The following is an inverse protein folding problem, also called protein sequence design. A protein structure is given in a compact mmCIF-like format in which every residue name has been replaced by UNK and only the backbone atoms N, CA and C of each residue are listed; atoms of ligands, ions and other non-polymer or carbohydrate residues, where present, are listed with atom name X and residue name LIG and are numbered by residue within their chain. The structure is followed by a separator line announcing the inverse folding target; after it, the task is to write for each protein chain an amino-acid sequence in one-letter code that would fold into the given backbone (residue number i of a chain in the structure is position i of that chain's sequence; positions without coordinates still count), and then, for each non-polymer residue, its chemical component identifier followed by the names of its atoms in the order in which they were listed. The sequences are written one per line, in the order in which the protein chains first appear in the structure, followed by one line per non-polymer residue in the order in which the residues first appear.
data_IF_538925403251
#
_entry.id   IF_538925403251
#
_cell.length_a   1.000
_cell.length_b   1.000
_cell.length_c   1.000
_cell.angle_alpha   90.00
_cell.angle_beta   90.00
_cell.angle_gamma   90.00
#
_symmetry.space_group_name_H-M   'P 1'
#
loop_
_entity.id
_entity.type
_entity.pdbx_description
1 polymer ?
#
# COMPACT_ATOMS: atom_id res chain seq x y z
N UNK A 1 10.63 -6.62 -20.97
CA UNK A 1 10.06 -6.40 -19.52
C UNK A 1 8.62 -5.50 -19.66
N UNK A 2 7.60 -5.48 -19.15
CA UNK A 2 6.57 -4.91 -19.78
C UNK A 2 6.62 -3.77 -18.44
N UNK A 3 8.01 -3.26 -17.99
CA UNK A 3 7.96 -2.05 -16.75
C UNK A 3 8.48 -1.01 -18.17
N UNK A 4 8.96 -1.24 -19.25
CA UNK A 4 9.89 0.01 -19.98
C UNK A 4 9.10 0.77 -20.33
N UNK A 5 8.75 2.24 -19.85
CA UNK A 5 8.15 3.32 -20.14
C UNK A 5 6.78 2.76 -20.25
N UNK A 6 6.38 2.24 -18.94
CA UNK A 6 5.07 1.90 -18.71
C UNK A 6 4.94 3.57 -17.46
N UNK A 7 3.78 4.25 -17.93
CA UNK A 7 3.45 5.86 -17.32
C UNK A 7 2.65 5.63 -16.16
N UNK A 8 2.03 4.43 -16.28
CA UNK A 8 1.44 4.23 -14.74
C UNK A 8 2.00 4.24 -13.17
N UNK A 9 2.73 3.37 -12.79
CA UNK A 9 3.37 3.84 -11.81
C UNK A 9 3.80 5.16 -10.96
N UNK A 10 4.18 6.23 -11.82
CA UNK A 10 4.74 7.44 -12.18
C UNK A 10 3.04 8.24 -12.06
N UNK A 11 1.97 7.87 -12.79
CA UNK A 11 0.94 8.70 -12.35
C UNK A 11 0.41 8.42 -10.95
N UNK A 12 0.13 7.42 -10.79
CA UNK A 12 -0.37 6.84 -9.39
C UNK A 12 0.73 7.65 -8.20
N UNK A 13 1.97 7.33 -8.52
CA UNK A 13 2.91 8.42 -7.21
C UNK A 13 2.70 10.03 -7.56
N UNK A 14 2.16 9.94 -8.58
CA UNK A 14 1.93 11.65 -8.81
C UNK A 14 0.59 12.18 -8.13
N UNK A 15 -0.36 10.90 -8.41
CA UNK A 15 -1.79 11.31 -7.47
C UNK A 15 -1.90 11.64 -6.28
N UNK A 16 -1.23 10.44 -5.32
CA UNK A 16 -0.52 10.50 -4.02
C UNK A 16 -0.42 11.55 -3.47
N UNK A 17 0.67 11.96 -4.23
CA UNK A 17 1.02 13.60 -3.95
C UNK A 17 0.66 15.00 -3.95
N UNK A 18 -0.47 14.60 -4.77
CA UNK A 18 -1.43 15.83 -5.00
C UNK A 18 -2.98 15.38 -4.52
N UNK A 19 -2.93 14.04 -4.01
CA UNK A 19 -4.85 14.09 -3.76
C UNK A 19 -4.83 13.21 -1.67
N UNK A 20 -3.57 12.75 -1.83
CA UNK A 20 -3.63 11.88 -0.29
C UNK A 20 -4.49 12.89 0.63
N UNK A 21 -5.59 12.79 1.70
CA UNK A 21 -6.31 13.26 2.21
C UNK A 21 -5.87 13.95 3.42
N UNK A 22 -6.85 14.27 4.31
CA UNK A 22 -5.63 15.01 5.51
C UNK A 22 -5.64 13.57 6.24
N UNK A 23 -4.32 13.67 6.93
CA UNK A 23 -3.69 12.45 8.05
C UNK A 23 -4.56 12.62 9.26
N UNK A 24 -5.19 13.73 9.66
CA UNK A 24 -5.64 14.22 10.71
C UNK A 24 -7.04 13.54 11.31
N UNK A 25 -7.72 13.22 10.03
CA UNK A 25 -9.40 12.31 9.72
C UNK A 25 -9.40 11.47 9.13
N UNK A 26 -8.35 10.20 8.72
CA UNK A 26 -7.86 8.98 7.34
C UNK A 26 -7.09 8.44 8.14
N UNK A 27 -7.73 7.00 8.28
CA UNK A 27 -6.76 5.87 8.70
C UNK A 27 -6.48 5.51 6.72
N UNK A 28 -5.29 4.89 6.32
CA UNK A 28 -5.16 4.26 5.28
C UNK A 28 -4.18 2.59 5.23
N UNK A 29 -4.52 1.57 4.60
CA UNK A 29 -3.94 0.76 4.93
C UNK A 29 -3.58 0.36 3.32
N UNK A 30 -2.11 -0.43 3.37
CA UNK A 30 -1.49 -1.05 2.44
C UNK A 30 -1.06 -2.40 2.50
N UNK A 31 -1.17 -3.23 1.72
CA UNK A 31 -0.57 -4.44 1.85
C UNK A 31 -0.24 -5.34 0.30
N UNK A 32 0.44 -6.20 0.55
CA UNK A 32 1.12 -6.72 -0.90
C UNK A 32 2.21 -7.88 -0.28
N UNK A 33 1.92 -8.92 -1.25
CA UNK A 33 2.30 -10.62 -1.12
C UNK A 33 3.74 -10.10 -1.57
N UNK A 34 5.05 -10.93 -1.66
CA UNK A 34 6.27 -10.94 -2.67
C UNK A 34 6.20 -11.97 -3.72
N UNK A 35 4.92 -12.79 -3.84
CA UNK A 35 5.17 -13.89 -5.03
C UNK A 35 3.99 -13.49 -5.99
N UNK A 36 4.74 -14.53 -7.33
CA UNK A 36 3.65 -13.98 -8.35
C UNK A 36 3.25 -12.69 -8.61
N UNK A 37 2.31 -12.08 -9.48
CA UNK A 37 2.35 -10.47 -9.56
C UNK A 37 2.76 -9.09 -8.48
N UNK A 38 2.73 -9.64 -7.57
CA UNK A 38 2.47 -9.18 -6.01
C UNK A 38 4.33 -8.56 -5.60
N UNK A 39 5.03 -9.82 -6.44
CA UNK A 39 7.15 -9.60 -6.94
C UNK A 39 6.92 -8.46 -7.00
N UNK A 40 6.23 -7.27 -8.34
CA UNK A 40 6.18 -6.38 -8.62
C UNK A 40 6.14 -4.99 -8.12
N UNK A 41 5.58 -4.97 -6.61
CA UNK A 41 5.60 -3.97 -6.07
C UNK A 41 6.36 -3.14 -5.10
N UNK A 42 7.13 -4.38 -4.71
CA UNK A 42 8.14 -3.66 -3.62
C UNK A 42 8.90 -1.94 -3.50
N UNK A 43 9.05 -1.78 -4.83
CA UNK A 43 9.79 -0.83 -5.63
C UNK A 43 8.77 0.35 -5.45
N UNK A 44 7.46 0.48 -6.08
CA UNK A 44 6.40 1.10 -5.80
C UNK A 44 6.01 1.45 -5.14
N UNK A 45 5.57 0.15 -3.86
CA UNK A 45 4.88 0.46 -2.18
C UNK A 45 6.31 1.37 -1.67
N UNK A 46 7.65 1.44 -1.72
CA UNK A 46 8.42 2.17 -1.22
C UNK A 46 8.13 4.09 -1.95
N UNK A 47 8.17 3.79 -2.33
CA UNK A 47 7.50 5.44 -3.40
C UNK A 47 6.78 5.78 -2.71
N UNK A 48 5.22 4.95 -2.52
CA UNK A 48 4.13 5.13 -1.94
C UNK A 48 4.58 5.64 -0.57
N UNK A 49 4.89 4.40 0.21
CA UNK A 49 5.69 4.93 1.71
C UNK A 49 5.77 6.20 2.16
N UNK A 50 7.10 6.69 1.09
CA UNK A 50 7.68 7.73 1.49
C UNK A 50 6.54 8.89 1.05
N UNK A 51 6.16 8.46 0.63
CA UNK A 51 4.72 9.85 0.10
C UNK A 51 3.85 9.94 1.36
N UNK A 52 3.22 8.64 1.88
CA UNK A 52 2.54 8.91 3.30
C UNK A 52 3.18 9.82 4.08
N UNK A 53 4.60 9.33 4.28
CA UNK A 53 5.94 10.00 5.67
C UNK A 53 5.41 11.59 5.12
N UNK A 54 5.70 11.54 3.92
CA UNK A 54 5.78 13.31 3.53
C UNK A 54 4.91 13.94 3.95
N UNK A 55 3.50 13.23 3.85
CA UNK A 55 2.01 13.86 3.78
C UNK A 55 1.55 14.06 4.96
N UNK A 56 2.42 13.51 6.48
CA UNK A 56 2.45 12.89 7.42
C UNK A 56 1.44 12.24 8.33
N UNK A 57 1.59 10.66 7.50
CA UNK A 57 0.98 9.92 7.98
C UNK A 57 2.03 9.12 9.22
N UNK A 58 1.30 8.42 10.07
CA UNK A 58 2.35 7.79 11.09
C UNK A 58 1.33 6.48 11.27
N UNK A 59 2.28 5.81 12.03
CA UNK A 59 1.74 4.48 12.57
C UNK A 59 0.51 4.21 13.43
N UNK A 60 -0.13 5.57 13.54
CA UNK A 60 -0.95 6.01 14.20
C UNK A 60 -2.76 5.75 13.58
N UNK A 61 -2.18 6.44 12.36
CA UNK A 61 -3.16 6.56 11.10
C UNK A 61 -2.93 5.93 9.49
N UNK A 62 -1.76 5.40 9.69
CA UNK A 62 -1.03 4.48 8.12
C UNK A 62 -0.54 3.45 8.42
N UNK A 63 -0.71 2.29 7.39
CA UNK A 63 -0.10 1.09 8.28
C UNK A 63 0.13 0.48 6.40
N UNK A 64 1.27 -0.57 6.28
CA UNK A 64 1.65 -0.53 5.06
C UNK A 64 2.27 -1.66 5.28
N UNK A 65 2.28 -3.20 5.00
CA UNK A 65 2.85 -4.29 4.59
C UNK A 65 2.96 -5.11 3.63
N UNK A 66 4.24 -6.12 3.87
CA UNK A 66 4.96 -7.04 3.04
C UNK A 66 4.29 -8.61 4.34
N UNK A 67 4.12 -9.39 3.29
CA UNK A 67 3.08 -11.02 3.13
C UNK A 67 4.54 -11.78 2.56
N UNK A 68 5.77 -11.85 3.50
CA UNK A 68 6.67 -12.28 2.42
C UNK A 68 5.74 -14.07 2.14
N UNK A 69 5.90 -14.36 0.85
CA UNK A 69 5.43 -15.93 0.24
C UNK A 69 4.14 -16.06 -0.02
N UNK A 70 3.47 -14.79 0.31
CA UNK A 70 2.49 -14.60 -0.19
C UNK A 70 1.73 -14.22 -1.57
N UNK A 71 1.14 -14.71 -2.46
CA UNK A 71 0.82 -14.64 -3.59
C UNK A 71 -0.66 -13.43 -4.33
N UNK A 72 -0.54 -13.29 -5.59
CA UNK A 72 -1.88 -12.33 -6.04
C UNK A 72 -3.10 -13.36 -5.43
N UNK A 73 -3.58 -13.66 -4.57
CA UNK A 73 -5.25 -14.06 -4.30
C UNK A 73 -5.90 -13.89 -3.36
N UNK A 74 -7.51 -14.30 -3.75
CA UNK A 74 -8.30 -13.72 -2.11
C UNK A 74 -8.17 -14.80 -1.23
N UNK A 75 -7.75 -15.98 -1.44
CA UNK A 75 -6.87 -16.62 -0.14
C UNK A 75 -6.07 -16.15 0.39
N UNK A 76 -4.69 -15.87 0.12
CA UNK A 76 -3.96 -14.96 0.59
C UNK A 76 -4.26 -13.98 1.26
N UNK A 77 -5.84 -12.91 0.71
CA UNK A 77 -6.06 -11.80 1.30
C UNK A 77 -7.04 -12.54 2.58
N UNK A 78 -7.67 -13.69 1.91
CA UNK A 78 -8.45 -13.72 3.15
C UNK A 78 -8.11 -14.04 4.93
N UNK A 79 -6.86 -14.93 4.39
CA UNK A 79 -5.86 -14.99 5.55
C UNK A 79 -5.39 -13.99 6.67
N UNK A 80 -5.18 -12.52 5.74
CA UNK A 80 -5.04 -11.07 6.79
C UNK A 80 -5.99 -10.44 6.77
N UNK A 81 -7.24 -10.61 6.76
CA UNK A 81 -8.64 -9.62 6.58
C UNK A 81 -8.68 -9.30 7.71
N UNK A 82 -8.43 -9.66 8.75
CA UNK A 82 -8.21 -9.41 10.03
C UNK A 82 -7.33 -8.05 10.15
N UNK A 83 -6.34 -8.01 9.49
CA UNK A 83 -5.63 -6.76 9.75
C UNK A 83 -6.18 -5.81 9.74
N UNK A 84 -6.38 -5.46 8.11
CA UNK A 84 -7.04 -3.96 8.14
C UNK A 84 -8.32 -4.01 8.52
N UNK A 85 -9.24 -4.74 8.91
CA UNK A 85 -10.51 -4.55 9.89
C UNK A 85 -10.02 -3.93 11.01
N UNK A 86 -9.27 -4.23 11.89
CA UNK A 86 -8.70 -4.14 13.29
C UNK A 86 -8.20 -2.86 12.74
N UNK A 87 -7.45 -2.21 12.35
CA UNK A 87 -6.53 -1.22 11.90
C UNK A 87 -7.46 0.16 11.85
N UNK A 88 -8.51 -0.28 10.70
CA UNK A 88 -9.27 0.84 10.13
C UNK A 88 -10.34 1.03 11.17
N UNK A 89 -10.95 0.19 11.36
CA UNK A 89 -12.35 -0.15 12.05
C UNK A 89 -12.82 -0.27 14.09
N UNK A 90 -11.26 -1.22 14.03
CA UNK A 90 -10.87 -1.21 15.50
C UNK A 90 -11.22 0.33 16.45
N UNK A 91 -11.57 -0.01 17.77
CA UNK A 91 -11.70 0.97 18.98
C UNK A 91 -10.46 1.22 19.43
#
# INVERSE_FOLDING_TARGET
SETVNNPVPVAFMQYLQQHLPSPQQHKIYFDYGSETLDSLYKPFQLQADAIMQQKGFTSNNWLSKEFVGEDHSEHAWNKRFEIPVTFLLGK
#
